data_IF_404467342347
#
_entry.id   IF_404467342347
#
_cell.length_a   1.000
_cell.length_b   1.000
_cell.length_c   1.000
_cell.angle_alpha   90.00
_cell.angle_beta   90.00
_cell.angle_gamma   90.00
#
_symmetry.space_group_name_H-M   'P 1'
#
loop_
_entity.id
_entity.type
_entity.pdbx_description
1 polymer ?
#
# COMPACT_ATOMS: atom_id res chain seq x y z
N UNK A 1 -19.72 30.75 -1.91
CA UNK A 1 -20.79 30.35 -0.53
C UNK A 1 -20.20 30.56 0.67
N UNK A 2 -20.72 31.21 1.51
CA UNK A 2 -20.03 32.11 2.89
C UNK A 2 -19.99 30.47 3.50
N UNK A 3 -19.22 29.72 3.94
CA UNK A 3 -19.40 27.80 4.48
C UNK A 3 -19.46 28.67 5.63
N UNK A 4 -21.06 28.00 6.19
CA UNK A 4 -21.35 28.21 7.27
C UNK A 4 -20.31 27.67 8.73
N UNK A 5 -20.17 28.63 9.65
CA UNK A 5 -18.50 28.19 10.33
C UNK A 5 -19.54 26.90 11.60
N UNK A 6 -20.65 26.55 11.48
CA UNK A 6 -21.34 25.60 12.22
C UNK A 6 -21.39 24.06 11.82
N UNK A 7 -21.02 23.73 10.97
CA UNK A 7 -21.03 22.55 10.11
C UNK A 7 -19.82 21.91 9.66
N UNK A 8 -18.86 22.72 10.04
CA UNK A 8 -16.91 22.34 9.86
C UNK A 8 -15.92 22.56 10.93
N UNK A 9 -15.09 22.10 10.73
CA UNK A 9 -14.12 22.51 12.13
C UNK A 9 -12.89 22.37 11.25
N UNK A 10 -11.77 23.27 12.12
CA UNK A 10 -10.55 22.86 11.58
C UNK A 10 -10.17 21.96 12.86
N UNK A 11 -9.27 21.18 11.71
CA UNK A 11 -7.94 20.03 13.03
C UNK A 11 -6.56 20.38 12.13
N UNK A 12 -5.74 19.67 12.88
CA UNK A 12 -4.08 19.97 12.40
C UNK A 12 -3.74 18.27 12.19
N UNK A 13 -3.07 17.77 10.99
CA UNK A 13 -2.53 16.99 10.72
C UNK A 13 -1.26 16.76 10.18
N UNK A 14 -0.31 16.67 10.70
CA UNK A 14 0.90 16.97 10.53
C UNK A 14 1.24 18.43 11.10
N UNK A 15 1.50 19.20 10.24
CA UNK A 15 1.50 20.36 10.11
C UNK A 15 0.71 21.30 9.74
N UNK A 16 -0.54 20.83 8.94
CA UNK A 16 -1.11 21.18 8.47
C UNK A 16 -2.54 21.61 8.52
N UNK A 17 -2.98 22.59 8.68
CA UNK A 17 -4.49 22.89 9.09
C UNK A 17 -5.56 22.97 7.82
N UNK A 18 -6.40 21.77 8.12
CA UNK A 18 -7.32 21.39 7.61
C UNK A 18 -8.71 21.22 8.03
N UNK A 19 -9.89 22.07 6.81
CA UNK A 19 -11.68 22.44 7.64
C UNK A 19 -12.13 21.01 6.84
N UNK A 20 -12.85 20.60 7.79
CA UNK A 20 -13.53 19.24 7.71
C UNK A 20 -14.64 19.07 8.16
N UNK A 21 -15.75 18.31 7.63
CA UNK A 21 -17.17 18.31 7.98
C UNK A 21 -16.76 18.03 9.60
N UNK A 22 -17.46 18.85 10.76
CA UNK A 22 -17.46 18.24 12.17
C UNK A 22 -18.43 17.00 12.03
N UNK A 23 -18.73 16.30 11.76
CA UNK A 23 -19.44 14.90 11.75
C UNK A 23 -18.53 14.21 11.12
N UNK A 24 -17.73 14.15 10.78
CA UNK A 24 -16.40 13.29 10.35
C UNK A 24 -15.65 13.33 11.58
N UNK A 25 -15.68 13.98 12.17
CA UNK A 25 -14.84 13.94 13.67
C UNK A 25 -15.63 13.52 14.69
N UNK A 26 -16.95 13.40 14.67
CA UNK A 26 -17.66 13.13 15.94
C UNK A 26 -18.29 11.52 15.44
N UNK A 27 -18.76 11.24 14.37
CA UNK A 27 -19.25 9.88 14.20
C UNK A 27 -18.50 8.96 13.69
N UNK A 28 -19.01 7.71 14.12
CA UNK A 28 -18.17 6.59 14.11
C UNK A 28 -17.84 6.43 12.88
N UNK A 29 -18.74 6.68 11.59
CA UNK A 29 -18.65 6.36 10.00
C UNK A 29 -18.77 7.74 9.63
N UNK A 30 -17.62 8.33 8.86
CA UNK A 30 -17.97 10.03 8.19
C UNK A 30 -18.76 9.71 7.32
N UNK A 31 -19.32 10.96 7.48
CA UNK A 31 -20.13 11.09 6.08
C UNK A 31 -19.65 11.30 4.50
N UNK A 32 -20.15 10.81 3.61
CA UNK A 32 -19.84 11.56 2.56
C UNK A 32 -20.30 12.74 2.19
N UNK A 33 -21.23 13.25 2.71
CA UNK A 33 -21.86 14.70 2.15
C UNK A 33 -21.63 15.64 3.62
N UNK A 34 -21.20 16.77 3.33
CA UNK A 34 -20.93 17.50 1.94
C UNK A 34 -19.72 16.98 1.62
N UNK A 35 -18.75 16.32 2.00
CA UNK A 35 -17.78 16.18 2.03
C UNK A 35 -17.13 14.66 2.52
N UNK A 36 -16.32 14.03 2.18
CA UNK A 36 -15.42 12.21 3.10
C UNK A 36 -14.34 12.89 3.48
N UNK A 37 -14.20 13.00 4.81
CA UNK A 37 -12.77 12.69 5.60
C UNK A 37 -12.64 11.91 6.67
N UNK A 38 -12.16 10.76 6.51
CA UNK A 38 -11.84 9.72 7.49
C UNK A 38 -10.23 10.13 8.43
N UNK A 39 -10.80 10.59 10.01
CA UNK A 39 -9.60 10.62 10.67
C UNK A 39 -9.11 9.41 11.21
N UNK A 40 -9.44 8.34 10.90
CA UNK A 40 -8.62 7.09 10.73
C UNK A 40 -7.72 6.67 9.71
N UNK A 41 -7.85 7.39 8.79
CA UNK A 41 -6.86 7.40 7.68
C UNK A 41 -5.64 8.30 7.77
N UNK A 42 -5.26 8.64 9.07
CA UNK A 42 -4.21 9.71 9.82
C UNK A 42 -2.85 8.71 9.42
N UNK A 43 -3.01 7.76 9.89
CA UNK A 43 -1.55 6.72 9.57
C UNK A 43 -1.06 6.09 8.28
N UNK A 44 -2.57 6.05 7.25
CA UNK A 44 -2.17 6.22 5.66
C UNK A 44 -1.51 7.08 5.02
N UNK A 45 -1.80 8.66 5.37
CA UNK A 45 -1.35 9.76 4.88
C UNK A 45 0.08 10.00 5.33
N UNK A 46 0.44 9.71 6.73
CA UNK A 46 1.74 9.75 7.16
C UNK A 46 2.78 9.30 6.22
N UNK A 47 2.48 7.43 6.06
CA UNK A 47 3.06 7.04 5.41
C UNK A 47 2.85 7.57 3.83
N UNK A 48 2.03 7.81 3.24
CA UNK A 48 2.92 9.21 2.59
C UNK A 48 3.64 9.45 2.19
N UNK A 49 3.31 11.07 3.56
CA UNK A 49 4.09 11.92 3.42
C UNK A 49 5.37 11.66 3.55
N UNK A 50 6.08 10.44 4.53
CA UNK A 50 7.62 9.75 4.45
C UNK A 50 7.73 9.12 3.42
N UNK A 51 7.09 8.32 2.51
CA UNK A 51 7.22 8.00 1.04
C UNK A 51 7.44 9.01 0.13
N UNK A 52 6.42 9.67 -0.10
CA UNK A 52 6.98 10.99 -0.72
C UNK A 52 8.20 11.94 -0.80
N UNK A 53 8.31 12.11 0.64
CA UNK A 53 9.45 13.23 1.17
C UNK A 53 10.76 12.08 1.01
N UNK A 54 11.00 10.99 1.04
CA UNK A 54 12.01 10.05 0.76
C UNK A 54 12.34 9.95 -0.79
N UNK A 55 11.22 10.00 -1.57
CA UNK A 55 11.42 9.90 -3.00
C UNK A 55 11.57 11.29 -3.24
N UNK A 56 11.06 12.46 -3.26
CA UNK A 56 11.21 13.79 -3.34
C UNK A 56 12.79 14.33 -3.01
N UNK A 57 13.49 13.75 -2.18
CA UNK A 57 15.18 14.21 -1.62
C UNK A 57 15.71 13.92 -2.93
N UNK A 58 15.58 12.48 -3.78
CA UNK A 58 16.87 12.07 -4.15
C UNK A 58 16.33 12.60 -6.20
N UNK A 59 15.10 13.00 -5.93
CA UNK A 59 14.37 12.83 -7.32
C UNK A 59 14.79 14.06 -8.20
N UNK A 60 15.23 13.92 -9.29
CA UNK A 60 15.82 15.15 -9.77
C UNK A 60 15.10 15.98 -11.01
N UNK A 61 14.39 15.70 -11.49
CA UNK A 61 12.52 15.65 -12.06
C UNK A 61 12.12 16.73 -11.68
N UNK A 62 11.07 17.60 -12.56
CA UNK A 62 10.37 18.12 -11.91
C UNK A 62 9.30 17.36 -11.02
N UNK A 63 9.76 18.16 -9.82
CA UNK A 63 8.63 17.63 -8.74
C UNK A 63 6.99 17.92 -8.45
N UNK A 64 6.04 17.00 -9.22
CA UNK A 64 4.52 17.18 -9.75
C UNK A 64 3.67 16.16 -8.77
N UNK A 65 2.97 16.47 -7.73
CA UNK A 65 2.27 15.56 -7.29
C UNK A 65 0.80 15.99 -8.16
N UNK A 66 -0.03 14.56 -8.21
CA UNK A 66 -1.38 14.47 -8.89
C UNK A 66 -2.19 13.66 -8.03
N UNK A 67 -3.08 13.96 -7.11
CA UNK A 67 -3.90 13.86 -6.18
C UNK A 67 -5.30 13.48 -7.35
N UNK A 68 -5.74 12.16 -7.16
CA UNK A 68 -6.77 11.65 -8.52
C UNK A 68 -7.99 11.80 -7.68
N UNK A 69 -8.08 11.30 -6.47
CA UNK A 69 -9.63 10.89 -5.54
C UNK A 69 -9.03 11.66 -4.34
N UNK A 70 -9.39 12.79 -4.50
CA UNK A 70 -8.71 13.81 -3.26
C UNK A 70 -9.80 13.85 -2.00
N UNK A 71 -11.06 13.53 -2.71
CA UNK A 71 -11.84 14.77 -1.11
C UNK A 71 -11.94 15.98 -1.06
N UNK A 72 -11.75 15.98 0.29
CA UNK A 72 -10.80 17.77 0.49
C UNK A 72 -9.86 17.82 0.49
N UNK A 73 -8.89 17.29 -0.11
CA UNK A 73 -7.08 17.14 -0.50
C UNK A 73 -6.10 16.84 0.80
N UNK A 74 -6.84 16.28 1.99
CA UNK A 74 -5.91 15.97 2.66
C UNK A 74 -4.48 15.86 2.76
N UNK A 75 -4.39 14.57 1.37
CA UNK A 75 -2.75 13.89 0.88
C UNK A 75 -2.32 15.29 0.50
N UNK A 76 -3.02 15.75 -0.49
CA UNK A 76 -2.26 16.85 -1.06
C UNK A 76 -1.79 18.03 -0.59
N UNK A 77 -2.58 18.11 -0.14
CA UNK A 77 -2.51 19.71 1.21
C UNK A 77 -1.58 19.45 1.61
N UNK A 78 -1.26 18.47 2.37
CA UNK A 78 -0.20 17.58 3.09
C UNK A 78 1.37 17.46 2.44
N UNK A 79 1.32 17.51 1.37
CA UNK A 79 2.19 16.94 0.47
C UNK A 79 2.76 18.67 0.41
N UNK A 80 1.74 19.62 -0.83
CA UNK A 80 2.26 20.94 -0.61
C UNK A 80 2.84 21.50 0.95
N UNK A 81 2.81 21.56 1.50
CA UNK A 81 3.30 21.88 2.85
C UNK A 81 4.15 21.47 3.58
N UNK A 82 4.42 20.07 3.62
CA UNK A 82 5.34 19.35 4.37
C UNK A 82 6.27 19.03 3.65
N UNK A 83 6.30 19.17 2.33
CA UNK A 83 7.34 18.53 1.49
C UNK A 83 7.74 19.56 0.32
N UNK A 84 8.79 19.14 -0.23
CA UNK A 84 9.87 19.98 -1.37
C UNK A 84 9.17 19.71 -2.29
N UNK A 85 7.97 19.83 -2.67
CA UNK A 85 7.14 19.80 -3.81
C UNK A 85 6.50 21.02 -4.52
N UNK A 86 7.10 20.82 -6.15
CA UNK A 86 6.73 22.27 -7.08
C UNK A 86 5.42 22.62 -7.23
N UNK A 87 4.60 21.58 -7.44
CA UNK A 87 3.19 21.36 -7.88
C UNK A 87 2.54 20.85 -7.35
N UNK A 88 1.15 20.49 -6.52
CA UNK A 88 0.51 19.42 -6.25
C UNK A 88 -0.96 20.10 -7.10
N UNK A 89 -1.32 18.79 -7.95
CA UNK A 89 -2.72 18.89 -8.53
C UNK A 89 -3.72 18.16 -7.70
N UNK A 90 -5.07 18.96 -6.93
CA UNK A 90 -5.97 18.06 -6.07
C UNK A 90 -7.37 17.97 -7.12
N UNK A 91 -7.28 16.79 -7.60
CA UNK A 91 -8.63 16.41 -8.28
C UNK A 91 -9.57 15.84 -7.56
N UNK A 92 -11.17 15.84 -7.71
CA UNK A 92 -12.20 15.30 -7.23
C UNK A 92 -13.42 15.92 -7.76
N UNK A 93 -14.65 14.70 -7.86
CA UNK A 93 -15.95 15.15 -8.79
C UNK A 93 -16.79 15.82 -7.35
N UNK A 94 -16.42 15.77 -6.69
CA UNK A 94 -17.31 16.79 -5.33
C UNK A 94 -17.28 17.99 -5.57
N UNK A 95 -17.78 19.49 -5.79
CA UNK A 95 -17.60 20.21 -5.64
C UNK A 95 -16.90 21.02 -4.32
N UNK A 96 -17.97 20.75 -3.57
CA UNK A 96 -18.31 20.95 -2.03
C UNK A 96 -16.95 20.18 -1.33
N UNK A 97 -16.56 19.10 -1.93
CA UNK A 97 -15.15 18.66 -0.98
C UNK A 97 -13.78 19.77 -1.69
N UNK A 98 -13.42 20.01 -2.61
CA UNK A 98 -12.81 20.75 -3.51
C UNK A 98 -13.07 22.68 -2.87
N UNK A 99 -13.96 22.85 -2.68
CA UNK A 99 -13.95 23.96 -1.86
C UNK A 99 -13.81 24.20 -0.11
N UNK A 100 -13.51 23.00 0.50
CA UNK A 100 -13.13 23.23 1.68
C UNK A 100 -11.69 22.79 1.38
N UNK A 101 -11.39 21.88 0.47
CA UNK A 101 -9.59 21.83 -0.32
C UNK A 101 -9.13 23.20 -0.50
N UNK A 102 -9.88 24.46 -0.78
CA UNK A 102 -9.13 25.37 -1.51
C UNK A 102 -9.49 26.16 0.31
N UNK A 103 -10.20 26.02 0.86
CA UNK A 103 -10.18 27.12 2.14
C UNK A 103 -8.94 26.60 3.06
N UNK A 104 -8.79 25.53 3.04
CA UNK A 104 -7.31 24.78 3.49
C UNK A 104 -5.92 25.40 3.13
N UNK A 105 -6.56 25.15 2.03
CA UNK A 105 -4.82 25.45 0.96
C UNK A 105 -4.97 27.24 1.63
N UNK A 106 -5.75 28.18 1.47
CA UNK A 106 -5.68 29.52 2.20
C UNK A 106 -4.95 29.37 2.96
N UNK A 107 -5.84 29.01 4.10
CA UNK A 107 -5.26 28.84 5.93
C UNK A 107 -4.24 28.67 6.10
N UNK A 108 -3.10 27.57 5.04
CA UNK A 108 -1.47 27.05 5.05
C UNK A 108 -1.14 28.09 4.08
N UNK A 109 -1.26 29.11 3.66
CA UNK A 109 -1.00 30.30 2.62
C UNK A 109 -0.17 29.56 1.43
N UNK A 110 -0.90 27.98 0.97
CA UNK A 110 0.22 27.65 -0.33
C UNK A 110 -0.17 28.19 -1.31
N UNK A 111 0.47 28.26 -2.38
CA UNK A 111 0.99 29.23 -3.81
C UNK A 111 1.45 27.88 -4.84
N UNK A 112 1.67 26.71 -4.46
CA UNK A 112 1.86 25.47 -5.30
C UNK A 112 1.13 24.70 -5.46
N UNK A 113 -0.48 24.75 -5.19
CA UNK A 113 -1.74 24.04 -5.29
C UNK A 113 -2.53 24.74 -6.69
N UNK A 114 -3.10 23.48 -7.32
CA UNK A 114 -3.86 23.57 -8.15
C UNK A 114 -5.61 23.03 -8.03
N UNK A 115 -6.50 23.41 -8.00
CA UNK A 115 -7.48 21.79 -8.02
C UNK A 115 -8.45 21.93 -9.48
N UNK A 116 -8.91 20.55 -9.30
CA UNK A 116 -9.19 20.49 -10.70
C UNK A 116 -10.79 19.15 -9.79
N UNK A 117 -12.26 19.73 -11.42
CA UNK A 117 -13.38 18.82 -11.03
C UNK A 117 -13.28 18.03 -12.46
N UNK A 118 -12.80 17.06 -12.38
CA UNK A 118 -12.70 15.95 -13.10
C UNK A 118 -13.16 14.48 -13.20
N UNK A 119 -13.52 14.02 -13.18
CA UNK A 119 -13.28 11.95 -13.39
C UNK A 119 -12.05 11.81 -13.13
N UNK A 120 -11.36 10.78 -12.66
CA UNK A 120 -10.17 10.51 -12.20
C UNK A 120 -9.39 10.47 -13.81
N UNK A 121 -9.66 9.50 -14.50
CA UNK A 121 -9.29 9.07 -15.83
C UNK A 121 -9.42 10.28 -16.73
N UNK A 122 -10.49 11.11 -16.99
CA UNK A 122 -9.72 12.27 -17.21
C UNK A 122 -9.06 12.97 -16.76
N UNK A 123 -9.21 13.27 -15.78
CA UNK A 123 -8.27 14.39 -15.22
C UNK A 123 -6.52 13.68 -15.54
N UNK A 124 -6.39 12.86 -14.97
CA UNK A 124 -5.01 11.83 -15.74
C UNK A 124 -4.89 12.30 -17.15
N UNK A 125 -5.78 12.15 -18.00
CA UNK A 125 -5.61 12.00 -19.47
C UNK A 125 -4.54 13.56 -19.95
N UNK A 126 -5.02 14.38 -19.12
CA UNK A 126 -4.81 15.63 -19.15
C UNK A 126 -2.72 15.96 -18.80
N UNK A 127 -2.41 15.01 -18.28
CA UNK A 127 -1.18 15.12 -17.88
C UNK A 127 -0.38 13.58 -18.16
N UNK A 128 -0.73 12.74 -19.75
CA UNK A 128 -0.38 11.80 -19.96
C UNK A 128 0.63 12.11 -21.31
N UNK A 129 1.04 13.22 -21.24
CA UNK A 129 1.75 14.04 -22.37
C UNK A 129 3.34 14.40 -21.87
N UNK A 130 4.54 13.62 -22.56
CA UNK A 130 5.54 14.10 -22.28
C UNK A 130 5.90 15.32 -21.63
N UNK A 131 6.65 15.75 -20.38
CA UNK A 131 6.65 17.10 -20.08
C UNK A 131 5.75 17.30 -19.17
N UNK A 132 4.55 16.81 -18.90
CA UNK A 132 3.60 17.02 -18.41
C UNK A 132 3.34 16.12 -17.17
N UNK A 133 3.24 14.56 -17.26
CA UNK A 133 3.55 13.86 -16.20
C UNK A 133 3.55 14.05 -14.66
N UNK A 134 2.94 13.29 -14.16
CA UNK A 134 3.58 13.69 -12.68
C UNK A 134 4.53 12.84 -12.35
N UNK A 135 5.35 13.29 -11.05
CA UNK A 135 6.63 12.73 -10.03
C UNK A 135 6.13 11.79 -9.62
N UNK A 136 4.88 11.98 -8.89
CA UNK A 136 4.22 11.64 -7.75
C UNK A 136 2.29 11.32 -8.56
N UNK A 137 1.98 10.10 -8.46
CA UNK A 137 0.67 9.94 -8.73
C UNK A 137 0.01 9.59 -7.67
N UNK A 138 -1.30 9.70 -7.17
CA UNK A 138 -1.94 8.92 -6.23
C UNK A 138 -3.38 8.42 -6.58
N UNK A 139 -3.46 7.21 -6.22
CA UNK A 139 -5.10 6.84 -7.08
C UNK A 139 -5.66 6.69 -5.65
N UNK A 140 -6.59 6.65 -4.65
CA UNK A 140 -6.80 6.52 -3.15
C UNK A 140 -8.51 6.02 -3.38
N UNK A 141 -8.97 5.92 -4.02
CA UNK A 141 -10.98 5.26 -4.27
C UNK A 141 -11.38 4.56 -3.04
N UNK A 142 -12.34 4.82 -3.18
CA UNK A 142 -13.37 4.07 -2.33
C UNK A 142 -13.42 2.10 -2.97
N UNK A 143 -12.90 1.17 -2.49
CA UNK A 143 -13.10 -0.06 -3.13
C UNK A 143 -11.42 -0.31 -3.73
N UNK A 144 -11.73 -0.39 -5.08
CA UNK A 144 -10.80 -1.28 -5.77
C UNK A 144 -10.32 -0.03 -6.83
N UNK A 145 -8.53 0.40 -6.67
CA UNK A 145 -8.09 1.25 -7.81
C UNK A 145 -7.46 0.82 -9.15
N UNK A 146 -7.46 -0.90 -9.09
CA UNK A 146 -7.40 -1.47 -10.34
C UNK A 146 -8.19 -0.76 -11.91
N UNK A 147 -9.27 -0.31 -12.04
CA UNK A 147 -9.85 0.38 -12.72
C UNK A 147 -9.11 1.60 -13.37
N UNK A 148 -8.37 2.20 -12.35
CA UNK A 148 -7.41 3.59 -13.01
C UNK A 148 -6.31 3.47 -13.11
N UNK A 149 -5.40 2.27 -13.21
CA UNK A 149 -4.41 1.76 -13.26
C UNK A 149 -3.66 2.32 -14.69
N UNK A 150 -4.69 1.94 -15.86
CA UNK A 150 -4.03 2.60 -17.16
C UNK A 150 -4.06 4.30 -16.87
N UNK A 151 -4.88 4.61 -16.87
CA UNK A 151 -4.39 6.06 -16.97
C UNK A 151 -3.75 6.60 -15.84
N UNK A 152 -3.61 6.17 -14.51
CA UNK A 152 -2.60 6.76 -13.51
C UNK A 152 -0.90 6.21 -14.10
N UNK A 153 -0.79 5.19 -14.56
CA UNK A 153 0.52 4.95 -15.26
C UNK A 153 0.57 6.12 -16.47
N UNK A 154 0.08 6.40 -17.05
CA UNK A 154 0.08 7.31 -18.51
C UNK A 154 0.31 8.40 -17.84
N UNK A 155 -0.17 9.08 -16.96
CA UNK A 155 -0.19 10.10 -16.34
C UNK A 155 1.37 10.00 -15.38
N UNK A 156 2.25 9.31 -15.22
CA UNK A 156 2.95 8.58 -14.46
C UNK A 156 4.43 9.34 -15.22
N UNK A 157 5.58 9.79 -14.66
CA UNK A 157 6.70 10.39 -15.42
C UNK A 157 7.95 9.45 -15.28
N UNK A 158 8.88 8.67 -16.34
CA UNK A 158 10.01 8.06 -16.06
C UNK A 158 10.35 8.54 -14.98
N UNK A 159 10.87 7.59 -13.91
CA UNK A 159 11.17 7.36 -13.00
C UNK A 159 10.47 7.75 -11.57
N UNK A 160 9.18 7.95 -11.62
CA UNK A 160 8.23 8.54 -11.01
C UNK A 160 7.77 7.57 -10.25
N UNK A 161 7.05 8.35 -9.26
CA UNK A 161 5.93 6.84 -8.08
C UNK A 161 4.61 7.18 -8.32
N UNK A 162 4.17 5.89 -8.48
CA UNK A 162 2.47 5.66 -8.41
C UNK A 162 2.15 5.11 -7.18
N UNK A 163 1.27 5.61 -6.39
CA UNK A 163 0.80 5.03 -5.01
C UNK A 163 -0.74 4.88 -5.20
N UNK A 164 -1.37 3.61 -4.77
CA UNK A 164 -2.42 3.06 -5.10
C UNK A 164 -2.89 2.68 -3.70
N UNK A 165 -4.29 3.01 -3.41
CA UNK A 165 -4.91 2.47 -1.83
C UNK A 165 -6.02 1.27 -2.54
N UNK A 166 -5.82 0.25 -2.03
CA UNK A 166 -7.46 -0.95 -2.14
C UNK A 166 -7.99 -0.84 -0.74
N UNK A 167 -9.85 -0.54 -0.74
CA UNK A 167 -9.82 -0.76 0.24
C UNK A 167 -11.42 -1.90 0.38
N UNK A 168 -11.28 -2.40 -0.88
CA UNK A 168 -12.36 -3.75 -0.98
C UNK A 168 -11.54 -5.02 -0.45
N UNK A 169 -11.18 -4.79 0.74
CA UNK A 169 -10.47 -5.82 1.68
C UNK A 169 -11.28 -7.65 1.46
N UNK A 170 -12.85 -7.28 1.62
CA UNK A 170 -13.76 -8.95 1.70
C UNK A 170 -13.39 -9.36 -0.21
N UNK A 171 -13.06 -8.72 -1.07
CA UNK A 171 -12.68 -9.28 -2.18
C UNK A 171 -11.50 -9.73 -2.39
N UNK A 172 -10.59 -9.02 -1.87
CA UNK A 172 -8.83 -9.89 -2.04
C UNK A 172 -8.70 -10.54 -1.26
N UNK A 173 -9.41 -10.57 0.55
CA UNK A 173 -9.13 -11.89 1.11
C UNK A 173 -10.12 -13.34 0.88
N UNK A 174 -10.65 -13.13 -0.24
CA UNK A 174 -11.16 -14.50 -1.04
C UNK A 174 -12.45 -14.57 -0.39
N UNK A 175 -13.08 -13.37 -0.21
CA UNK A 175 -14.80 -13.49 0.57
C UNK A 175 -15.49 -13.74 -0.75
N UNK A 176 -14.86 -13.19 -2.41
CA UNK A 176 -15.64 -13.06 -3.37
C UNK A 176 -14.47 -13.53 -4.39
N UNK A 177 -13.99 -14.70 -4.58
CA UNK A 177 -13.15 -14.99 -5.78
C UNK A 177 -13.28 -14.29 -7.03
N UNK A 178 -14.22 -15.03 -7.42
CA UNK A 178 -14.78 -14.60 -8.66
C UNK A 178 -15.10 -13.20 -9.27
N UNK A 179 -14.82 -11.77 -8.11
CA UNK A 179 -14.97 -10.85 -8.17
C UNK A 179 -13.59 -10.19 -7.87
N UNK A 180 -13.24 -10.89 -7.54
CA UNK A 180 -11.33 -10.89 -7.18
C UNK A 180 -10.61 -10.95 -8.71
N UNK A 181 -10.95 -12.27 -9.43
CA UNK A 181 -10.61 -12.41 -10.89
C UNK A 181 -11.01 -11.21 -11.86
N UNK A 182 -12.33 -11.02 -11.60
CA UNK A 182 -12.43 -9.51 -12.57
C UNK A 182 -11.71 -8.62 -12.64
N UNK A 183 -11.71 -7.79 -11.16
CA UNK A 183 -11.21 -7.09 -10.75
C UNK A 183 -9.82 -6.82 -10.72
N UNK A 184 -8.97 -8.02 -10.66
CA UNK A 184 -7.28 -8.20 -10.10
C UNK A 184 -6.79 -8.58 -11.52
N UNK A 185 -7.31 -9.97 -11.68
CA UNK A 185 -7.25 -10.81 -12.85
C UNK A 185 -6.24 -11.78 -12.18
N UNK A 186 -6.40 -11.98 -10.61
CA UNK A 186 -5.91 -13.13 -9.93
C UNK A 186 -7.01 -13.55 -8.83
N UNK A 187 -6.55 -14.47 -8.50
CA UNK A 187 -7.55 -15.57 -7.50
C UNK A 187 -6.51 -15.74 -6.01
N UNK A 188 -7.44 -14.81 -5.40
CA UNK A 188 -7.22 -15.09 -3.87
C UNK A 188 -7.72 -16.39 -3.06
N UNK A 189 -7.16 -16.57 -2.12
CA UNK A 189 -7.31 -18.32 -1.19
C UNK A 189 -7.26 -17.57 0.50
N UNK A 190 -8.31 -18.35 1.18
CA UNK A 190 -8.18 -17.41 2.75
C UNK A 190 -7.29 -18.76 3.57
N UNK A 191 -6.24 -17.68 4.00
CA UNK A 191 -4.84 -18.26 4.57
C UNK A 191 -4.80 -16.91 5.24
N UNK A 192 -3.36 -17.75 6.12
CA UNK A 192 -2.77 -16.47 7.41
C UNK A 192 -2.31 -15.17 7.29
N UNK A 193 -1.80 -16.06 6.35
CA UNK A 193 -1.17 -14.50 5.39
C UNK A 193 -1.95 -14.09 4.13
N UNK A 194 -3.07 -14.16 4.55
CA UNK A 194 -4.36 -13.17 3.08
C UNK A 194 -3.82 -11.93 2.63
N UNK A 195 -3.15 -10.69 3.89
CA UNK A 195 -2.86 -9.31 3.77
C UNK A 195 -1.96 -9.04 2.87
N UNK A 196 -0.82 -10.35 2.90
CA UNK A 196 0.42 -10.55 1.72
C UNK A 196 -0.22 -11.11 0.38
N UNK A 197 -1.40 -11.74 0.30
CA UNK A 197 -1.74 -12.29 -0.87
C UNK A 197 -2.34 -10.98 -2.09
N UNK A 198 -3.34 -10.33 -0.81
CA UNK A 198 -3.87 -9.34 -1.29
C UNK A 198 -2.90 -7.78 -2.08
N UNK A 199 -1.98 -7.94 -1.03
CA UNK A 199 -0.88 -6.55 -1.64
C UNK A 199 -0.40 -7.33 -3.03
N UNK A 200 0.35 -8.62 -3.02
CA UNK A 200 0.59 -8.99 -3.76
C UNK A 200 -0.51 -9.12 -5.45
N UNK A 201 -1.76 -9.53 -5.32
CA UNK A 201 -2.63 -8.96 -6.07
C UNK A 201 -2.70 -7.98 -7.11
N UNK A 202 -3.05 -7.00 -6.12
CA UNK A 202 -2.86 -5.01 -6.40
C UNK A 202 -2.12 -5.39 -7.09
N UNK A 203 -0.03 -5.54 -6.97
CA UNK A 203 1.09 -5.59 -7.68
C UNK A 203 0.89 -6.10 -9.23
N UNK A 204 0.44 -7.67 -9.13
CA UNK A 204 0.18 -8.25 -10.24
C UNK A 204 -0.83 -7.43 -10.54
N UNK A 205 -1.74 -7.15 -10.48
CA UNK A 205 -2.89 -6.55 -11.68
C UNK A 205 -2.03 -5.13 -11.66
N UNK A 206 -1.24 -4.64 -11.17
CA UNK A 206 -0.58 -2.73 -11.82
C UNK A 206 0.13 -3.64 -12.75
N UNK A 207 1.45 -4.35 -12.71
CA UNK A 207 2.35 -5.42 -13.60
C UNK A 207 1.58 -5.57 -15.00
N UNK A 208 0.50 -6.31 -14.85
CA UNK A 208 -0.68 -6.74 -15.87
C UNK A 208 -0.36 -5.16 -16.65
N UNK A 209 -1.03 -4.60 -15.99
CA UNK A 209 -1.26 -3.51 -16.68
C UNK A 209 -0.28 -2.38 -17.38
N UNK A 210 0.59 -2.32 -16.37
CA UNK A 210 2.32 -1.46 -17.04
C UNK A 210 2.53 -2.51 -17.70
N UNK A 211 2.60 -3.49 -17.98
CA UNK A 211 3.21 -4.57 -19.22
C UNK A 211 2.84 -4.35 -20.54
N UNK A 212 1.49 -3.78 -20.94
CA UNK A 212 0.56 -3.55 -22.06
C UNK A 212 0.91 -2.21 -22.23
N UNK A 213 0.93 -1.53 -21.73
CA UNK A 213 1.56 -0.11 -21.90
C UNK A 213 3.43 0.35 -22.17
N UNK A 214 4.16 -1.10 -22.36
CA UNK A 214 5.33 -1.21 -22.27
C UNK A 214 6.42 -0.46 -21.23
N UNK A 215 6.00 -0.42 -20.01
CA UNK A 215 5.91 0.03 -18.57
C UNK A 215 6.42 -1.13 -17.63
N UNK A 216 7.74 -0.61 -17.16
CA UNK A 216 8.42 -1.93 -15.96
C UNK A 216 7.78 -1.00 -14.42
N UNK A 217 6.90 -1.58 -14.41
CA UNK A 217 6.71 -1.21 -11.84
C UNK A 217 8.09 -1.63 -11.34
N UNK A 218 8.40 -1.33 -10.44
CA UNK A 218 9.44 -1.91 -9.49
C UNK A 218 8.41 -1.34 -8.26
N UNK A 219 7.58 -2.24 -7.35
CA UNK A 219 7.70 -1.97 -6.03
C UNK A 219 8.27 -1.48 -5.31
N UNK A 220 8.03 -0.45 -4.66
CA UNK A 220 9.38 0.48 -3.64
C UNK A 220 8.80 0.06 -1.90
N UNK A 221 7.77 -0.23 -1.74
CA UNK A 221 7.27 -0.14 -0.60
C UNK A 221 5.76 -0.54 -0.29
N UNK A 222 4.89 -1.66 0.88
CA UNK A 222 3.78 -1.52 0.64
C UNK A 222 3.30 -0.90 2.17
N UNK A 223 2.13 -1.38 2.60
CA UNK A 223 1.53 -0.75 4.02
C UNK A 223 0.52 -2.19 3.93
N UNK A 224 -0.15 -2.27 4.98
CA UNK A 224 -1.25 -3.28 5.03
C UNK A 224 -1.65 -2.54 6.92
N UNK A 225 -2.92 -1.80 6.82
CA UNK A 225 -3.42 -1.19 8.29
C UNK A 225 -4.78 -1.08 8.09
N UNK A 226 -5.68 -2.33 9.20
CA UNK A 226 -6.83 -2.65 9.69
C UNK A 226 -7.96 -2.69 8.26
N UNK A 227 -8.11 -1.07 7.50
CA UNK A 227 -9.17 -1.39 6.36
C UNK A 227 -8.53 -0.73 4.98
N UNK A 228 -6.98 -1.33 4.85
CA UNK A 228 -6.65 -0.75 3.66
C UNK A 228 -5.54 -1.30 3.03
N UNK A 229 -5.15 -1.85 1.83
CA UNK A 229 -3.82 -2.15 1.43
C UNK A 229 -3.49 -0.90 0.55
N UNK A 230 -2.32 -0.37 0.85
CA UNK A 230 -1.30 0.47 -0.06
C UNK A 230 -0.19 0.36 -0.75
N UNK A 231 -0.06 0.74 -1.88
CA UNK A 231 1.57 0.53 -2.59
C UNK A 231 2.00 1.20 -3.16
N UNK A 232 3.31 1.64 -3.25
CA UNK A 232 4.21 2.93 -3.87
C UNK A 232 5.22 1.90 -4.96
N UNK A 233 4.66 2.46 -6.19
CA UNK A 233 5.67 1.34 -7.37
C UNK A 233 6.44 2.77 -8.12
N UNK A 234 7.66 2.52 -8.34
CA UNK A 234 8.43 3.40 -9.14
C UNK A 234 7.51 2.81 -10.95
N UNK A 235 7.81 3.59 -11.45
CA UNK A 235 7.36 3.60 -13.38
C UNK A 235 8.60 3.83 -13.64
N UNK A 236 9.24 3.06 -14.89
CA UNK A 236 10.19 3.18 -15.97
C UNK A 236 9.06 3.19 -17.07
N UNK A 237 9.90 3.81 -17.89
CA UNK A 237 9.41 4.53 -19.53
C UNK A 237 10.23 2.75 -20.04
N UNK A 238 9.94 1.82 -19.90
CA UNK A 238 10.64 0.40 -20.78
C UNK A 238 10.26 -0.73 -20.46
N UNK A 239 10.40 -1.58 -21.49
CA UNK A 239 9.50 -2.63 -21.29
C UNK A 239 10.22 -3.79 -19.92
N UNK A 240 8.94 -4.25 -18.97
CA UNK A 240 9.79 -5.25 -17.48
C UNK A 240 9.96 -6.46 -18.68
N UNK A 241 11.72 -6.82 -18.13
CA UNK A 241 12.08 -7.74 -19.16
C UNK A 241 12.02 -9.25 -17.62
N UNK A 242 11.81 -9.03 -16.67
CA UNK A 242 11.26 -10.22 -15.62
C UNK A 242 10.28 -10.61 -15.29
N UNK A 243 10.36 -11.87 -14.98
CA UNK A 243 9.26 -13.26 -14.70
C UNK A 243 8.47 -12.66 -13.41
N UNK A 244 8.22 -11.29 -12.72
CA UNK A 244 7.43 -11.26 -11.47
C UNK A 244 5.99 -11.85 -10.88
N UNK A 245 5.82 -12.10 -12.04
CA UNK A 245 4.08 -12.69 -11.88
C UNK A 245 4.12 -14.43 -12.11
N UNK A 246 3.48 -14.99 -10.88
CA UNK A 246 3.44 -16.46 -10.49
C UNK A 246 2.48 -16.32 -9.75
N UNK A 247 2.54 -17.58 -8.87
CA UNK A 247 1.38 -18.24 -7.95
C UNK A 247 2.19 -18.16 -6.40
N UNK A 248 1.51 -18.25 -5.34
CA UNK A 248 1.54 -19.33 -3.90
C UNK A 248 0.52 -20.14 -4.18
N UNK A 249 1.92 -21.24 -3.75
CA UNK A 249 1.35 -22.72 -3.59
C UNK A 249 0.83 -22.83 -2.34
N UNK A 250 -0.37 -23.38 -1.70
CA UNK A 250 -0.47 -23.66 -0.05
C UNK A 250 -0.70 -24.82 -0.02
N UNK A 251 -0.30 -25.41 0.66
CA UNK A 251 -0.77 -27.13 1.39
C UNK A 251 -1.52 -26.78 2.81
N UNK A 252 -2.95 -26.84 2.17
CA UNK A 252 -3.69 -26.93 3.73
C UNK A 252 -3.45 -27.69 4.67
N UNK A 253 -2.77 -28.88 4.08
CA UNK A 253 -2.60 -29.66 5.32
C UNK A 253 -1.89 -29.94 6.13
N UNK A 254 -0.25 -29.40 5.50
CA UNK A 254 0.71 -29.41 6.28
C UNK A 254 1.55 -27.84 6.53
N UNK A 255 0.91 -27.09 5.66
CA UNK A 255 0.91 -25.47 5.60
C UNK A 255 2.28 -25.05 4.93
N UNK A 256 3.00 -26.40 4.41
CA UNK A 256 3.74 -25.14 3.14
C UNK A 256 3.27 -24.77 2.21
N UNK A 257 4.25 -24.13 2.01
CA UNK A 257 4.38 -22.92 1.10
C UNK A 257 4.82 -22.71 0.28
N UNK A 258 5.09 -21.66 -0.60
CA UNK A 258 6.34 -21.79 -1.74
C UNK A 258 5.53 -20.80 -3.19
N UNK A 259 6.53 -20.09 -3.42
CA UNK A 259 6.46 -19.25 -4.92
C UNK A 259 6.57 -20.32 -6.01
N UNK A 260 5.85 -20.03 -7.16
CA UNK A 260 6.17 -20.46 -8.45
C UNK A 260 6.18 -19.72 -9.72
N UNK A 261 6.62 -19.98 -11.06
CA UNK A 261 5.84 -19.34 -11.96
C UNK A 261 4.92 -20.13 -12.75
N UNK A 262 4.62 -21.32 -12.48
CA UNK A 262 3.84 -21.98 -12.75
C UNK A 262 2.54 -22.55 -11.68
N UNK A 263 1.26 -23.31 -11.97
CA UNK A 263 0.87 -24.04 -10.63
C UNK A 263 1.48 -25.49 -10.37
N UNK A 264 1.54 -25.50 -9.19
CA UNK A 264 1.91 -26.59 -8.30
C UNK A 264 0.30 -26.99 -7.70
N UNK A 265 0.17 -28.10 -8.11
CA UNK A 265 -1.00 -28.60 -7.13
C UNK A 265 -0.98 -29.61 -6.06
N UNK A 266 0.13 -29.96 -5.88
CA UNK A 266 0.54 -31.41 -5.42
C UNK A 266 1.83 -30.64 -4.26
N UNK A 267 1.83 -30.77 -3.06
CA UNK A 267 2.24 -30.13 -1.99
C UNK A 267 3.58 -31.09 -2.46
N UNK A 268 5.02 -30.75 -2.24
CA UNK A 268 6.39 -31.40 -2.19
C UNK A 268 6.50 -32.25 -0.99
N UNK A 269 5.99 -31.59 0.33
CA UNK A 269 6.63 -32.27 1.39
C UNK A 269 5.73 -33.56 1.91
N UNK A 270 4.32 -32.93 1.71
CA UNK A 270 3.32 -34.60 1.92
C UNK A 270 2.62 -34.94 1.03
N UNK A 271 2.61 -34.02 -0.19
CA UNK A 271 1.72 -34.65 -1.43
C UNK A 271 0.09 -34.42 -1.25
N UNK A 272 -0.30 -33.65 -0.42
CA UNK A 272 -1.59 -33.30 -0.71
C UNK A 272 -1.83 -32.43 -1.65
N UNK A 273 -3.20 -32.35 -2.08
CA UNK A 273 -3.48 -30.89 -3.11
C UNK A 273 -3.66 -29.80 -2.14
N UNK A 274 -2.18 -28.86 -3.05
CA UNK A 274 -2.41 -27.57 -2.48
C UNK A 274 -3.63 -26.19 -3.26
N UNK A 275 -3.73 -25.18 -2.69
CA UNK A 275 -4.30 -24.41 -2.94
C UNK A 275 -3.53 -23.48 -3.62
N UNK A 276 -4.19 -23.03 -4.64
CA UNK A 276 -3.17 -22.02 -5.68
C UNK A 276 -3.83 -20.44 -5.45
N UNK A 277 -3.06 -19.64 -4.98
CA UNK A 277 -3.21 -18.53 -5.13
C UNK A 277 -2.12 -17.59 -6.61
N UNK A 278 -3.10 -16.61 -7.31
CA UNK A 278 -2.61 -15.73 -8.42
C UNK A 278 -3.74 -16.28 -9.85
N UNK A 279 -2.86 -15.46 -11.00
CA UNK A 279 -1.51 -14.80 -10.90
C UNK A 279 -1.43 -13.48 -10.27
N UNK A 280 0.03 -13.36 -9.54
CA UNK A 280 0.24 -12.36 -8.54
C UNK A 280 1.27 -12.20 -8.49
N UNK A 281 1.74 -10.69 -7.86
CA UNK A 281 3.21 -10.62 -7.57
C UNK A 281 4.15 -11.19 -6.81
N UNK A 282 4.96 -11.99 -7.55
CA UNK A 282 6.23 -12.98 -6.62
C UNK A 282 7.49 -12.26 -6.21
N UNK A 283 7.54 -11.19 -6.66
CA UNK A 283 8.94 -10.75 -6.39
C UNK A 283 9.12 -10.23 -5.34
N UNK A 284 9.95 -8.98 -4.95
CA UNK A 284 10.10 -8.44 -3.70
C UNK A 284 9.08 -7.30 -3.64
N UNK A 285 8.46 -6.76 -2.16
CA UNK A 285 7.65 -5.86 -2.16
C UNK A 285 7.89 -4.73 -1.72
N UNK A 286 9.59 -4.40 -0.48
CA UNK A 286 9.72 -3.50 -0.12
C UNK A 286 11.46 -3.39 -0.80
N UNK A 287 11.54 -2.34 -0.80
CA UNK A 287 12.90 -1.74 -1.28
C UNK A 287 13.86 -1.28 -0.43
N UNK A 288 14.68 -1.94 0.12
CA UNK A 288 15.74 -2.02 0.86
C UNK A 288 15.78 -0.41 1.33
N UNK A 289 17.02 0.07 0.03
CA UNK A 289 17.06 1.37 0.21
C UNK A 289 16.16 2.37 0.45
N UNK A 290 15.03 2.15 -0.19
CA UNK A 290 13.79 3.45 -0.22
C UNK A 290 13.12 3.07 1.20
N UNK A 291 13.40 2.06 1.84
CA UNK A 291 12.73 1.90 3.52
C UNK A 291 14.04 2.59 4.26
N UNK A 292 14.92 2.53 4.17
CA UNK A 292 16.01 3.01 4.49
C UNK A 292 15.60 4.68 4.96
N UNK A 293 15.79 4.87 3.71
CA UNK A 293 15.51 6.75 3.32
C UNK A 293 14.20 6.95 3.86
N UNK A 294 12.93 6.16 3.82
CA UNK A 294 11.79 6.30 4.01
C UNK A 294 12.02 6.47 5.94
N UNK A 295 12.34 5.58 6.61
CA UNK A 295 13.00 5.91 8.14
C UNK A 295 14.05 7.15 8.49
N UNK A 296 14.44 7.28 7.57
CA UNK A 296 15.32 8.49 7.43
C UNK A 296 14.43 10.46 7.70
N UNK A 297 13.50 9.83 6.58
CA UNK A 297 12.38 10.70 6.67
C UNK A 297 11.70 10.47 7.33
N UNK A 298 11.22 10.30 8.54
CA UNK A 298 9.87 9.98 9.48
C UNK A 298 10.45 10.44 10.46
N UNK A 299 11.86 10.68 11.11
CA UNK A 299 12.59 11.45 11.97
C UNK A 299 12.37 12.70 11.74
N UNK A 300 12.12 13.35 10.61
CA UNK A 300 12.08 14.87 9.81
C UNK A 300 10.68 15.25 9.71
N UNK A 301 9.61 14.66 10.13
CA UNK A 301 8.15 14.84 9.61
C UNK A 301 7.27 14.67 10.87
N UNK A 302 6.75 15.33 11.24
CA UNK A 302 5.79 15.23 12.28
C UNK A 302 4.41 14.51 11.89
N UNK A 303 4.63 12.71 12.58
CA UNK A 303 3.87 11.83 11.89
C UNK A 303 3.79 10.65 12.92
N UNK A 304 2.59 9.86 13.42
CA UNK A 304 2.52 8.61 14.32
C UNK A 304 4.08 7.68 14.67
N UNK A 305 4.20 7.84 15.87
CA UNK A 305 5.18 7.34 16.28
C UNK A 305 5.70 5.50 15.77
N UNK A 306 4.55 5.28 15.69
CA UNK A 306 4.39 3.75 14.76
C UNK A 306 4.81 3.60 13.86
N UNK A 307 5.03 4.50 12.74
CA UNK A 307 5.44 4.71 11.33
C UNK A 307 7.09 4.33 11.35
N UNK A 308 7.83 4.61 12.22
CA UNK A 308 9.05 4.39 12.13
C UNK A 308 9.34 3.04 12.82
N UNK A 309 8.41 2.76 13.72
CA UNK A 309 8.61 1.20 14.39
C UNK A 309 7.87 -0.03 13.07
N UNK A 310 7.05 0.58 12.42
CA UNK A 310 6.34 -0.35 11.30
C UNK A 310 7.77 -0.23 10.46
N UNK A 311 7.94 0.72 9.98
CA UNK A 311 8.94 0.73 8.66
C UNK A 311 10.56 0.19 9.10
N UNK A 312 11.16 -0.20 10.32
CA UNK A 312 12.12 -0.89 11.04
C UNK A 312 11.97 -2.65 11.05
N UNK A 313 10.46 -2.82 11.16
CA UNK A 313 10.09 -3.80 10.84
C UNK A 313 9.80 -4.63 9.39
N UNK A 314 9.59 -3.24 8.52
CA UNK A 314 9.56 -3.51 7.13
C UNK A 314 10.87 -3.67 6.25
N UNK A 315 12.22 -3.04 6.76
CA UNK A 315 13.62 -3.43 6.51
C UNK A 315 13.77 -4.83 6.84
N UNK A 316 13.59 -5.32 7.99
CA UNK A 316 14.40 -6.31 8.50
C UNK A 316 13.68 -7.66 7.77
N UNK A 317 12.39 -7.17 6.92
CA UNK A 317 11.62 -8.34 6.20
C UNK A 317 12.16 -8.26 4.98
N UNK A 318 13.02 -7.15 4.56
CA UNK A 318 12.90 -6.69 2.87
C UNK A 318 13.40 -7.82 2.13
N UNK A 319 14.28 -8.83 2.39
CA UNK A 319 14.99 -9.60 2.04
C UNK A 319 14.27 -11.04 1.88
N UNK A 320 13.58 -10.97 2.97
CA UNK A 320 13.08 -12.28 3.49
C UNK A 320 11.87 -13.36 2.57
N UNK A 321 11.92 -14.04 2.64
CA UNK A 321 11.13 -15.09 1.80
C UNK A 321 9.74 -14.38 1.53
N UNK A 322 8.60 -15.20 0.38
CA UNK A 322 7.53 -14.35 0.12
C UNK A 322 6.34 -15.41 1.53
N UNK A 323 5.49 -14.98 1.43
CA UNK A 323 4.75 -15.44 2.97
C UNK A 323 5.22 -15.93 3.67
N UNK A 324 4.78 -14.81 4.73
CA UNK A 324 4.82 -15.49 6.45
C UNK A 324 4.13 -16.10 7.34
N UNK A 325 4.57 -16.48 8.15
CA UNK A 325 3.88 -17.34 8.60
C UNK A 325 3.25 -16.56 10.25
N UNK A 326 2.55 -17.51 11.32
CA UNK A 326 1.91 -16.36 12.39
C UNK A 326 2.47 -17.68 13.10
N UNK A 327 2.51 -16.91 14.98
CA UNK A 327 2.85 -18.05 16.01
C UNK A 327 1.31 -18.72 16.22
N UNK A 328 0.14 -17.94 16.06
CA UNK A 328 -0.86 -18.66 16.49
C UNK A 328 -1.02 -19.74 15.50
N UNK A 329 -1.30 -19.65 14.21
CA UNK A 329 -1.40 -21.45 13.28
C UNK A 329 0.07 -22.05 13.73
N UNK A 330 0.78 -21.78 14.20
CA UNK A 330 2.23 -22.90 14.26
C UNK A 330 1.44 -23.48 15.92
N UNK A 331 1.34 -22.59 17.24
CA UNK A 331 0.71 -23.07 18.04
C UNK A 331 -0.70 -23.78 18.26
N UNK A 332 -1.43 -23.66 16.94
CA UNK A 332 -2.38 -24.39 16.59
C UNK A 332 -2.38 -25.69 16.08
N UNK A 333 -1.48 -25.90 15.46
CA UNK A 333 -0.91 -27.18 14.68
C UNK A 333 -0.35 -27.80 15.62
N UNK A 334 0.50 -27.33 17.27
CA UNK A 334 1.19 -28.27 17.70
C UNK A 334 0.36 -28.33 18.88
N UNK A 335 -1.01 -27.82 18.97
CA UNK A 335 -1.51 -28.06 20.03
C UNK A 335 -1.02 -27.70 21.41
N UNK A 336 -0.48 -26.27 21.22
CA UNK A 336 0.05 -25.77 22.64
C UNK A 336 0.11 -23.91 22.39
N UNK A 337 0.59 -23.71 23.31
CA UNK A 337 0.59 -21.91 23.58
C UNK A 337 1.87 -21.33 22.68
N UNK A 338 1.43 -19.93 22.27
CA UNK A 338 2.59 -19.14 21.21
C UNK A 338 3.03 -19.26 22.08
N UNK A 339 5.09 -18.95 21.94
CA UNK A 339 5.54 -18.22 23.11
C UNK A 339 5.76 -16.80 22.72
N UNK A 340 6.45 -16.29 23.01
CA UNK A 340 6.57 -14.88 22.34
C UNK A 340 7.28 -14.79 21.32
N UNK A 341 7.23 -13.65 20.12
CA UNK A 341 7.33 -13.40 19.09
C UNK A 341 9.13 -13.80 19.17
N UNK A 342 9.47 -12.64 19.44
CA UNK A 342 10.99 -12.29 19.61
C UNK A 342 12.11 -13.54 19.88
N UNK A 343 11.28 -14.17 21.04
CA UNK A 343 11.88 -15.71 21.66
C UNK A 343 11.96 -16.52 20.35
N UNK A 344 11.18 -16.43 19.61
CA UNK A 344 10.86 -18.09 18.56
C UNK A 344 11.70 -17.27 17.62
N UNK A 345 11.54 -15.91 16.97
CA UNK A 345 12.57 -15.49 15.73
C UNK A 345 14.07 -15.91 16.20
N UNK A 346 14.16 -15.47 17.81
CA UNK A 346 15.81 -15.76 17.92
C UNK A 346 16.32 -17.04 17.77
N UNK A 347 15.30 -18.15 18.23
CA UNK A 347 15.07 -19.65 18.26
C UNK A 347 15.46 -20.10 16.76
N UNK A 348 14.60 -19.30 15.95
CA UNK A 348 14.96 -19.89 14.39
C UNK A 348 16.18 -19.22 14.40
N UNK A 349 16.76 -18.16 14.45
CA UNK A 349 18.12 -17.87 14.12
C UNK A 349 19.24 -18.30 14.27
N UNK A 350 18.67 -18.67 16.22
CA UNK A 350 20.25 -19.60 16.58
C UNK A 350 20.12 -21.31 15.86
N UNK A 351 19.25 -21.39 15.59
CA UNK A 351 19.34 -22.73 14.09
C UNK A 351 19.39 -22.36 12.88
N UNK A 352 20.24 -21.51 12.63
CA UNK A 352 20.56 -20.91 11.07
C UNK A 352 20.09 -20.22 10.16
N UNK A 353 18.41 -20.05 10.71
CA UNK A 353 17.35 -19.72 9.53
C UNK A 353 17.34 -17.90 9.82
N UNK A 354 17.52 -17.26 8.12
CA UNK A 354 17.41 -16.13 8.23
C UNK A 354 15.86 -15.66 9.07
N UNK A 355 15.30 -15.15 10.02
CA UNK A 355 14.27 -14.90 10.42
C UNK A 355 13.80 -13.26 10.91
N UNK A 356 12.45 -12.69 10.80
CA UNK A 356 11.84 -11.54 11.29
C UNK A 356 10.71 -11.26 11.52
N UNK A 357 10.30 -10.39 12.46
CA UNK A 357 8.82 -10.21 12.75
C UNK A 357 8.50 -9.64 11.00
N UNK A 358 7.19 -9.51 10.73
CA UNK A 358 6.50 -9.11 9.71
C UNK A 358 5.61 -7.78 10.16
N UNK A 359 5.60 -6.89 9.11
CA UNK A 359 4.78 -5.62 9.02
C UNK A 359 3.63 -5.91 8.75
N UNK A 360 3.14 -7.09 8.42
CA UNK A 360 1.64 -7.39 7.95
C UNK A 360 1.18 -8.04 8.66
N UNK A 361 1.36 -8.70 9.92
CA UNK A 361 0.83 -9.17 10.95
C UNK A 361 1.76 -9.34 12.25
N UNK A 362 0.56 -8.70 13.17
CA UNK A 362 1.41 -8.35 14.95
C UNK A 362 1.98 -9.91 15.39
N UNK A 363 1.56 -10.91 15.13
CA UNK A 363 1.53 -12.01 15.53
C UNK A 363 2.46 -12.99 14.37
N UNK A 364 3.11 -12.17 13.16
CA UNK A 364 3.66 -13.20 12.48
C UNK A 364 5.22 -12.99 11.88
N UNK A 365 6.13 -13.86 11.60
CA UNK A 365 7.25 -13.56 10.46
C UNK A 365 7.89 -14.50 10.11
N UNK A 366 8.69 -14.01 9.14
CA UNK A 366 9.48 -14.27 8.17
C UNK A 366 10.42 -15.47 7.82
N UNK A 367 10.57 -16.32 7.29
CA UNK A 367 12.01 -17.07 7.39
C UNK A 367 11.93 -18.07 6.44
N UNK A 368 13.61 -18.30 6.20
CA UNK A 368 14.01 -19.47 5.36
C UNK A 368 13.52 -20.99 5.55
N UNK A 369 13.19 -20.88 6.79
CA UNK A 369 12.64 -22.30 7.18
C UNK A 369 11.49 -22.71 6.55
N UNK A 370 11.66 -24.19 6.06
CA UNK A 370 9.92 -24.42 5.73
C UNK A 370 9.15 -25.09 7.05
N UNK A 371 7.78 -25.40 7.06
CA UNK A 371 7.17 -25.98 7.63
C UNK A 371 7.77 -26.80 8.88
N UNK A 372 8.23 -28.29 8.27
CA UNK A 372 8.53 -28.96 9.60
C UNK A 372 9.84 -28.46 9.97
N UNK A 373 10.59 -27.53 9.58
CA UNK A 373 11.71 -26.93 10.27
C UNK A 373 11.22 -26.28 11.24
N UNK A 374 10.39 -25.60 10.93
CA UNK A 374 9.85 -24.66 12.10
C UNK A 374 9.33 -25.67 12.90
N UNK A 375 8.39 -26.25 12.66
CA UNK A 375 7.81 -26.95 13.80
C UNK A 375 9.03 -27.71 15.00
N UNK A 376 10.07 -28.15 14.05
CA UNK A 376 10.62 -29.11 15.03
C UNK A 376 12.04 -27.62 15.80
N UNK A 377 11.65 -26.68 15.59
CA UNK A 377 12.55 -25.90 16.61
C UNK A 377 11.22 -25.58 17.31
N UNK A 378 9.43 -25.18 17.09
CA UNK A 378 8.31 -24.92 18.26
C UNK A 378 9.19 -25.36 20.09
N UNK A 379 8.86 -24.84 20.53
CA UNK A 379 9.02 -25.36 22.03
C UNK A 379 7.85 -26.25 22.32
N UNK A 380 8.02 -27.25 23.07
CA UNK A 380 7.03 -28.27 23.74
C UNK A 380 5.91 -27.63 24.41
#
# INVERSE_FOLDING_TARGET
MEVNNKDFEEIIEGKTRLIVPKKSITENVPPKEPAFFNPKARVNRDFSMIAYGAFVKDFKGPKILLEGLSSIGARGLRAANELQIQKVVINDLNPSALELGKLSSKLNNLQNVEFSENEICRFFSQYSKKGNRGSIVDIDPFGSPAQFFDCGLRATMHGGILSCTATDLQVLNGLFQSACMRKYGGTPIRVEYGNEIAIRLILGCLRSVAARLELEIIPLYVESHMHYYRTYAKVHNRPDQQENLGYINHCSECGHRETSLEKIFNCNLCNSKNQIAGKLWIGKIFDKEFVEKMIHQSSQLTVDKNCEKTLKKCLLESELPVAYFTLDEIASKMKSSPPKLEDFIEKLQNNGFIASPTSLSPTGFRTSANINEIISVFPS
#
